data_IF_825138928138
#
_entry.id   IF_825138928138
#
_cell.length_a   1.000
_cell.length_b   1.000
_cell.length_c   1.000
_cell.angle_alpha   90.00
_cell.angle_beta   90.00
_cell.angle_gamma   90.00
#
_symmetry.space_group_name_H-M   'P 1'
#
loop_
_entity.id
_entity.type
_entity.pdbx_description
1 polymer ?
#
# COMPACT_ATOMS: atom_id res chain seq x y z
N UNK A 1 4.09 8.79 11.07
CA UNK A 1 3.00 8.10 12.50
C UNK A 1 3.23 6.44 13.04
N UNK A 2 3.14 5.85 13.95
CA UNK A 2 3.03 4.71 14.00
C UNK A 2 1.59 3.90 14.25
N UNK A 3 1.75 2.67 13.88
CA UNK A 3 0.24 1.98 13.77
C UNK A 3 0.45 0.94 14.21
N UNK A 4 -0.24 0.53 15.96
CA UNK A 4 -0.47 -0.82 16.40
C UNK A 4 -1.36 -1.98 15.83
N UNK A 5 -0.21 -2.63 15.99
CA UNK A 5 -0.76 -4.05 14.57
C UNK A 5 -0.67 -5.26 16.14
N UNK A 6 -2.03 -5.67 16.17
CA UNK A 6 -2.29 -7.05 16.93
C UNK A 6 -2.31 -8.08 16.03
N UNK A 7 -1.44 -9.20 16.59
CA UNK A 7 -1.48 -10.39 15.78
C UNK A 7 -2.46 -11.39 16.90
N UNK A 8 -3.34 -12.29 16.20
CA UNK A 8 -3.18 -13.19 16.69
C UNK A 8 -2.97 -14.88 16.16
N UNK A 9 -2.48 -15.93 16.84
CA UNK A 9 -2.05 -17.15 16.43
C UNK A 9 -3.07 -18.44 17.38
N UNK A 10 -2.22 -19.36 17.14
CA UNK A 10 -2.29 -20.98 17.93
C UNK A 10 -1.45 -21.40 18.89
N UNK A 11 -1.63 -21.73 19.93
CA UNK A 11 -1.12 -21.94 21.03
C UNK A 11 -0.73 -23.44 20.28
N UNK A 12 0.34 -24.65 20.29
CA UNK A 12 0.68 -25.60 19.99
C UNK A 12 -0.65 -26.94 20.63
N UNK A 13 -1.11 -26.36 21.08
CA UNK A 13 -2.82 -27.14 21.81
C UNK A 13 -3.85 -27.02 21.15
N UNK A 14 -3.44 -26.11 20.12
CA UNK A 14 -4.76 -24.97 19.02
C UNK A 14 -5.76 -23.84 19.66
N UNK A 15 -5.07 -23.49 21.07
CA UNK A 15 -5.60 -22.54 21.31
C UNK A 15 -5.30 -21.20 20.54
N UNK A 16 -5.88 -20.31 20.84
CA UNK A 16 -6.22 -18.75 20.10
C UNK A 16 -5.47 -17.95 21.83
N UNK A 17 -4.41 -17.76 20.69
CA UNK A 17 -3.09 -16.30 21.75
C UNK A 17 -2.97 -15.13 21.13
N UNK A 18 -2.75 -14.36 21.39
CA UNK A 18 -2.11 -12.95 21.04
C UNK A 18 -0.44 -13.18 20.63
N UNK A 19 -0.40 -13.39 19.53
CA UNK A 19 0.99 -13.82 18.96
C UNK A 19 2.05 -12.80 19.08
N UNK A 20 1.81 -11.28 18.74
CA UNK A 20 2.26 -10.03 18.73
C UNK A 20 1.49 -9.22 19.13
N UNK A 21 1.95 -7.90 20.16
CA UNK A 21 1.13 -6.44 19.90
C UNK A 21 2.68 -5.54 19.67
N UNK A 22 2.51 -4.97 18.69
CA UNK A 22 4.13 -4.14 18.29
C UNK A 22 3.24 -2.74 17.47
N UNK A 23 4.16 -2.32 17.73
CA UNK A 23 4.11 -1.01 16.57
C UNK A 23 4.33 -0.98 15.35
N UNK A 24 4.08 -0.33 14.19
CA UNK A 24 4.77 -0.27 12.98
C UNK A 24 5.07 0.69 12.97
N UNK A 25 6.15 1.15 11.83
CA UNK A 25 6.80 2.50 11.95
C UNK A 25 6.01 2.65 10.36
N UNK A 26 6.34 3.85 10.03
CA UNK A 26 5.87 4.40 8.43
C UNK A 26 7.41 4.44 7.50
N UNK A 27 7.11 3.84 6.68
CA UNK A 27 7.78 3.60 5.43
C UNK A 27 7.74 5.19 4.62
N UNK A 28 8.71 5.87 4.49
CA UNK A 28 8.67 7.52 3.59
C UNK A 28 9.64 6.89 2.34
N UNK A 29 9.46 8.03 1.50
CA UNK A 29 9.83 8.11 0.26
C UNK A 29 10.63 9.24 -0.15
N UNK A 30 11.27 10.06 -0.17
CA UNK A 30 12.18 11.02 -0.69
C UNK A 30 11.25 11.56 -1.87
N UNK A 31 11.03 10.81 -2.47
CA UNK A 31 10.33 11.19 -4.04
C UNK A 31 9.33 11.49 -3.85
N UNK A 32 8.89 11.05 -2.32
CA UNK A 32 6.83 11.14 -2.64
C UNK A 32 6.98 11.79 -1.22
N UNK A 33 7.25 13.13 -1.07
CA UNK A 33 7.15 13.62 0.11
C UNK A 33 5.66 13.93 0.67
N UNK A 34 5.35 13.85 2.27
CA UNK A 34 3.91 13.75 2.44
C UNK A 34 3.67 12.38 2.40
N UNK A 35 3.91 11.38 1.54
CA UNK A 35 3.27 10.09 1.62
C UNK A 35 4.38 8.87 2.01
N UNK A 36 3.30 8.05 2.96
CA UNK A 36 3.46 7.48 4.28
C UNK A 36 3.13 5.83 4.09
N UNK A 37 3.69 4.96 4.42
CA UNK A 37 3.28 3.34 3.84
C UNK A 37 3.27 2.59 4.93
N UNK A 38 2.29 2.17 5.87
CA UNK A 38 2.64 1.00 6.34
C UNK A 38 2.06 -0.83 6.30
N UNK A 39 3.52 -1.48 6.30
CA UNK A 39 3.12 -3.17 5.41
C UNK A 39 2.72 -3.56 6.87
N UNK A 40 1.30 -3.80 6.80
CA UNK A 40 1.04 -4.16 8.56
C UNK A 40 0.85 -5.70 8.56
N UNK A 41 0.44 -6.25 7.30
CA UNK A 41 0.59 -8.09 7.00
C UNK A 41 0.75 -8.60 5.96
N UNK A 42 1.21 -9.83 5.58
CA UNK A 42 1.09 -9.99 4.33
C UNK A 42 1.57 -11.68 4.18
N UNK A 43 1.48 -12.36 2.90
CA UNK A 43 2.28 -13.67 2.47
C UNK A 43 1.81 -13.62 1.31
N UNK A 44 2.79 -14.56 0.78
CA UNK A 44 2.98 -14.67 -0.99
C UNK A 44 2.66 -16.36 -1.12
N UNK A 45 1.37 -16.74 -0.08
CA UNK A 45 0.75 -17.98 -0.65
C UNK A 45 -0.43 -17.95 0.75
N UNK A 46 -1.46 -18.32 0.19
CA UNK A 46 -2.53 -18.32 0.99
C UNK A 46 -2.19 -18.99 2.59
N UNK A 47 -2.99 -18.63 3.57
CA UNK A 47 -2.45 -19.06 4.89
C UNK A 47 -3.18 -20.27 5.38
N UNK A 48 -2.49 -21.47 5.82
CA UNK A 48 -2.70 -22.48 6.27
C UNK A 48 -2.83 -22.41 7.86
N UNK A 49 -3.86 -22.69 8.03
CA UNK A 49 -4.44 -22.88 9.51
C UNK A 49 -4.39 -24.68 10.38
N UNK A 50 -3.89 -24.84 11.78
CA UNK A 50 -3.41 -23.66 12.57
C UNK A 50 -1.91 -23.03 12.28
N UNK A 51 -2.19 -22.14 12.93
CA UNK A 51 -1.04 -20.59 12.65
C UNK A 51 -0.31 -20.13 13.98
N UNK A 52 0.95 -20.02 14.14
CA UNK A 52 1.33 -19.61 15.26
C UNK A 52 1.46 -17.87 14.76
N UNK A 53 0.96 -17.38 14.45
CA UNK A 53 0.79 -15.65 13.96
C UNK A 53 2.49 -14.97 13.67
N UNK A 54 3.38 -16.03 13.65
CA UNK A 54 4.45 -15.51 12.67
C UNK A 54 4.42 -14.78 11.65
N UNK A 55 5.08 -13.70 11.64
CA UNK A 55 5.16 -12.66 10.56
C UNK A 55 5.95 -14.01 9.46
N UNK A 56 5.56 -13.98 7.80
CA UNK A 56 5.65 -14.30 6.85
C UNK A 56 6.54 -13.93 5.92
N UNK A 57 7.42 -14.07 5.31
CA UNK A 57 8.12 -13.42 4.43
C UNK A 57 7.21 -12.60 3.21
N UNK A 58 7.34 -11.55 2.51
CA UNK A 58 6.22 -11.05 2.18
C UNK A 58 6.99 -9.92 1.28
N UNK A 59 8.44 -10.15 0.77
CA UNK A 59 8.88 -8.59 0.18
C UNK A 59 8.86 -7.73 -0.68
N UNK A 60 7.99 -8.11 -1.45
CA UNK A 60 7.85 -7.35 -2.90
C UNK A 60 6.33 -6.84 -2.40
N UNK A 61 6.48 -5.85 -2.67
CA UNK A 61 4.65 -4.97 -2.43
C UNK A 61 3.63 -5.21 -2.77
N UNK A 62 3.58 -5.38 -4.53
CA UNK A 62 2.57 -6.16 -4.91
C UNK A 62 2.75 -8.04 -4.35
N UNK A 63 1.31 -8.28 -4.18
CA UNK A 63 1.44 -9.77 -3.38
C UNK A 63 1.62 -10.83 -5.11
N UNK A 64 2.06 -12.07 -5.15
CA UNK A 64 2.05 -12.89 -6.06
C UNK A 64 0.53 -13.55 -6.21
N UNK A 65 -0.02 -14.23 -7.26
CA UNK A 65 -0.98 -14.95 -7.38
C UNK A 65 -1.26 -15.84 -6.22
N UNK A 66 -2.60 -15.53 -5.10
CA UNK A 66 -2.51 -16.09 -4.11
C UNK A 66 -1.90 -15.49 -3.29
N UNK A 67 -1.17 -14.92 -2.90
CA UNK A 67 -0.66 -13.96 -1.93
C UNK A 67 -1.96 -12.51 -1.91
N UNK A 68 -1.32 -12.06 -0.44
CA UNK A 68 -1.86 -10.63 -0.23
C UNK A 68 -1.22 -10.00 0.99
N UNK A 69 -1.79 -8.38 0.55
CA UNK A 69 -0.87 -7.71 1.68
C UNK A 69 -2.11 -6.44 1.99
N UNK A 70 -1.66 -6.25 2.94
CA UNK A 70 -2.62 -5.71 4.16
C UNK A 70 -1.97 -4.24 4.94
N UNK A 71 -2.54 -3.33 4.88
CA UNK A 71 -1.81 -2.09 5.21
C UNK A 71 -2.22 -1.06 5.25
N UNK A 72 -1.50 0.27 5.23
CA UNK A 72 -2.76 1.89 5.27
C UNK A 72 -1.29 2.94 4.21
N UNK A 73 -1.34 3.61 3.64
CA UNK A 73 -0.78 4.62 2.94
C UNK A 73 -1.51 5.91 2.96
N UNK A 74 -0.81 6.62 2.79
CA UNK A 74 -1.49 8.53 3.41
C UNK A 74 -0.72 9.04 1.77
N UNK A 75 -1.77 9.71 1.42
CA UNK A 75 -1.21 10.26 -0.17
C UNK A 75 -1.04 12.04 0.42
N UNK A 76 -0.23 12.44 0.73
CA UNK A 76 0.32 13.75 0.95
C UNK A 76 -0.55 14.59 -0.47
N UNK A 77 -0.84 15.80 -0.13
CA UNK A 77 -1.22 16.86 -0.90
C UNK A 77 -0.29 17.13 -2.25
N UNK A 78 -0.83 17.05 -3.60
CA UNK A 78 -0.15 17.17 -4.61
C UNK A 78 1.00 18.27 -4.38
N UNK A 79 -0.10 19.06 -3.91
CA UNK A 79 1.12 20.87 -3.64
C UNK A 79 1.95 20.73 -2.79
N UNK A 80 2.91 19.69 -2.38
CA UNK A 80 3.95 19.69 -1.90
C UNK A 80 5.00 18.70 -3.22
N UNK A 81 6.22 19.58 -3.34
CA UNK A 81 6.78 19.39 -4.22
C UNK A 81 7.98 18.58 -4.02
N UNK A 82 8.39 17.89 -4.72
CA UNK A 82 9.36 16.78 -5.11
C UNK A 82 10.64 17.80 -4.57
N UNK A 83 11.95 17.45 -3.74
CA UNK A 83 13.16 18.17 -3.65
C UNK A 83 13.84 18.49 -5.13
N UNK A 84 13.60 19.43 -5.48
CA UNK A 84 14.69 20.12 -6.63
C UNK A 84 15.73 19.47 -6.70
N UNK A 85 16.15 19.30 -5.59
CA UNK A 85 18.05 18.77 -5.58
C UNK A 85 18.10 17.65 -5.66
N UNK A 86 16.82 16.32 -5.78
CA UNK A 86 16.86 14.86 -5.41
C UNK A 86 17.58 14.62 -6.90
N UNK A 87 18.76 13.68 -6.07
CA UNK A 87 18.93 12.69 -7.80
C UNK A 87 18.25 11.32 -7.64
N UNK A 88 17.35 11.29 -8.99
CA UNK A 88 16.34 10.23 -9.29
C UNK A 88 16.78 8.96 -9.44
N UNK A 89 17.82 8.67 -9.98
CA UNK A 89 18.80 7.28 -9.66
C UNK A 89 18.23 6.86 -8.03
N UNK A 90 19.34 7.77 -7.12
CA UNK A 90 19.54 7.71 -6.05
C UNK A 90 17.90 7.77 -5.10
N UNK A 91 16.44 8.35 -5.77
CA UNK A 91 15.54 8.13 -4.98
C UNK A 91 14.42 6.57 -6.13
N UNK A 92 14.83 6.40 -6.57
CA UNK A 92 14.12 5.27 -7.32
C UNK A 92 14.85 4.16 -6.72
N UNK A 93 16.36 3.96 -6.31
CA UNK A 93 17.11 3.35 -5.75
C UNK A 93 16.53 2.90 -4.08
N UNK A 94 16.18 3.97 -3.40
CA UNK A 94 15.75 4.34 -2.11
C UNK A 94 13.87 3.71 -2.56
N UNK A 95 13.41 3.87 -3.54
CA UNK A 95 12.05 3.25 -4.01
C UNK A 95 11.76 2.00 -3.80
N UNK A 96 12.71 1.26 -4.51
CA UNK A 96 13.06 -0.52 -4.92
C UNK A 96 13.58 -1.12 -3.54
N UNK A 97 14.12 -0.55 -2.73
CA UNK A 97 14.94 -1.05 -1.31
C UNK A 97 13.73 -1.04 -0.44
N UNK A 98 13.09 0.12 -0.25
CA UNK A 98 11.73 0.34 0.85
C UNK A 98 10.54 -0.26 -0.04
N UNK A 99 10.38 -0.28 -0.91
CA UNK A 99 9.42 -0.76 -1.56
C UNK A 99 8.98 -1.77 -2.76
N UNK A 100 10.15 -3.00 -3.13
CA UNK A 100 10.89 -3.36 -3.65
C UNK A 100 9.66 -3.96 -4.65
N UNK A 101 9.66 -3.58 -5.69
CA UNK A 101 9.02 -3.82 -7.42
C UNK A 101 7.72 -2.78 -7.81
N UNK A 102 7.77 -1.63 -6.85
CA UNK A 102 6.01 -0.63 -7.20
C UNK A 102 7.32 -0.18 -8.37
N UNK A 103 8.83 0.42 -8.10
CA UNK A 103 9.60 1.31 -9.30
C UNK A 103 8.80 0.55 -10.57
N UNK A 104 8.96 -0.65 -11.00
CA UNK A 104 8.71 -1.12 -11.98
C UNK A 104 7.24 -1.50 -13.17
N UNK A 105 5.99 -1.17 -11.96
CA UNK A 105 4.59 -0.44 -11.99
C UNK A 105 4.62 0.77 -12.18
N UNK A 106 5.30 1.84 -12.37
CA UNK A 106 5.00 2.86 -12.44
C UNK A 106 5.12 3.58 -14.07
N UNK A 107 4.33 4.58 -14.11
CA UNK A 107 4.73 4.67 -15.97
C UNK A 107 5.69 6.14 -15.41
N UNK A 108 6.97 5.76 -16.81
CA UNK A 108 7.52 7.24 -16.30
C UNK A 108 6.99 8.29 -16.64
N UNK A 109 6.03 8.62 -17.78
CA UNK A 109 5.40 9.60 -18.77
C UNK A 109 4.22 10.46 -17.48
N UNK A 110 3.74 9.26 -17.11
CA UNK A 110 2.56 9.87 -15.88
C UNK A 110 2.97 9.60 -14.44
N UNK A 111 3.38 10.49 -13.55
CA UNK A 111 3.93 10.17 -12.95
C UNK A 111 2.40 9.73 -11.02
N UNK A 112 3.06 8.62 -10.62
CA UNK A 112 2.49 7.99 -9.89
C UNK A 112 0.90 7.32 -10.19
N UNK A 113 1.05 7.29 -11.98
CA UNK A 113 0.15 6.47 -12.35
C UNK A 113 0.82 4.83 -12.81
N UNK A 114 0.00 3.84 -12.70
CA UNK A 114 0.21 2.30 -12.58
C UNK A 114 -0.70 1.61 -12.46
N UNK A 115 -0.26 0.03 -12.96
CA UNK A 115 -1.14 -0.72 -13.26
C UNK A 115 -0.35 -2.33 -12.54
N UNK A 116 -1.26 -2.82 -11.56
CA UNK A 116 -0.63 -4.19 -10.75
C UNK A 116 -1.51 -5.40 -11.21
N UNK A 117 -0.96 -6.37 -10.49
CA UNK A 117 -1.61 -7.74 -11.18
C UNK A 117 -2.39 -8.02 -9.71
N UNK A 118 -2.92 -7.29 -9.32
CA UNK A 118 -4.04 -7.16 -8.20
C UNK A 118 -5.90 -7.17 -8.14
N UNK A 119 -6.64 -7.16 -7.35
CA UNK A 119 -7.51 -6.91 -7.03
C UNK A 119 -7.12 -6.17 -5.41
N UNK A 120 -7.84 -5.00 -5.49
CA UNK A 120 -7.63 -3.90 -4.05
C UNK A 120 -8.59 -3.78 -3.66
N UNK A 121 -8.97 -4.16 -2.37
CA UNK A 121 -9.79 -3.66 -1.49
C UNK A 121 -9.41 -2.43 -0.61
N UNK A 122 -10.02 -1.42 -0.74
CA UNK A 122 -9.69 0.13 0.10
C UNK A 122 -10.61 0.53 0.60
N UNK A 123 -10.43 1.52 1.99
CA UNK A 123 -10.79 2.53 2.71
C UNK A 123 -10.66 3.70 3.28
N UNK A 124 -11.01 4.88 2.74
CA UNK A 124 -10.42 5.47 3.29
C UNK A 124 -10.66 6.10 4.71
N UNK A 125 -9.93 6.15 5.50
CA UNK A 125 -9.83 6.39 6.66
C UNK A 125 -10.25 8.04 7.10
N UNK A 126 -9.66 8.85 6.62
CA UNK A 126 -9.55 10.21 6.65
C UNK A 126 -9.42 11.31 5.55
N UNK A 127 -9.46 12.31 5.85
CA UNK A 127 -9.27 13.31 4.37
C UNK A 127 -10.05 12.72 3.16
N UNK A 128 -9.47 13.08 1.41
CA UNK A 128 -10.29 12.91 0.55
C UNK A 128 -8.96 12.78 -0.85
N UNK A 129 -9.25 12.07 -1.69
CA UNK A 129 -8.15 11.91 -2.90
C UNK A 129 -9.34 11.61 -4.05
N UNK A 130 -8.38 11.97 -5.00
CA UNK A 130 -8.92 11.34 -5.95
C UNK A 130 -8.57 10.38 -6.93
N UNK A 131 -9.46 9.31 -7.18
CA UNK A 131 -8.42 8.15 -8.15
C UNK A 131 -8.45 8.52 -9.61
N UNK A 132 -7.55 8.25 -9.96
CA UNK A 132 -7.35 8.98 -11.42
C UNK A 132 -7.28 7.53 -12.36
N UNK A 133 -7.66 7.44 -13.03
CA UNK A 133 -7.90 6.28 -14.10
C UNK A 133 -7.86 6.75 -16.06
N UNK A 134 -8.11 5.83 -16.75
CA UNK A 134 -7.98 6.35 -18.02
C UNK A 134 -8.41 7.57 -18.56
N UNK A 135 -8.00 7.92 -19.52
CA UNK A 135 -9.19 9.33 -20.00
C UNK A 135 -8.86 10.63 -19.51
N UNK A 136 -8.15 10.69 -18.32
CA UNK A 136 -7.96 11.62 -17.12
C UNK A 136 -9.36 11.96 -16.33
N UNK A 137 -10.38 10.59 -16.41
CA UNK A 137 -11.51 10.61 -15.38
C UNK A 137 -11.09 10.28 -14.03
N UNK A 138 -11.60 11.13 -13.73
CA UNK A 138 -11.33 11.10 -11.80
C UNK A 138 -12.58 10.99 -10.93
N UNK A 139 -12.10 10.19 -9.99
CA UNK A 139 -13.49 10.34 -8.83
C UNK A 139 -12.74 10.27 -7.84
N UNK A 140 -13.65 11.84 -7.28
CA UNK A 140 -13.21 11.98 -5.64
C UNK A 140 -14.12 11.03 -4.57
N UNK A 141 -12.93 10.86 -3.64
CA UNK A 141 -13.41 9.68 -2.35
C UNK A 141 -12.91 10.77 -1.60
N UNK A 142 -13.85 10.02 -0.35
CA UNK A 142 -13.85 11.36 1.63
C UNK A 142 -13.67 9.89 1.84
N UNK A 143 -13.19 10.23 3.16
CA UNK A 143 -13.60 9.48 4.64
C UNK A 143 -15.08 8.82 4.48
N UNK A 144 -15.10 6.81 4.85
CA UNK A 144 -15.91 6.66 4.90
C UNK A 144 -16.20 5.86 3.55
N UNK A 145 -15.52 6.15 1.95
CA UNK A 145 -15.76 5.84 0.78
C UNK A 145 -14.54 4.58 0.85
N UNK A 146 -15.52 3.40 -0.28
CA UNK A 146 -14.43 2.54 -0.55
C UNK A 146 -14.28 1.88 -2.09
N UNK A 147 -13.14 1.76 -2.52
CA UNK A 147 -12.80 1.61 -3.73
C UNK A 147 -12.67 -0.16 -3.29
N UNK A 148 -12.85 -0.78 -5.14
CA UNK A 148 -12.66 -2.08 -5.64
C UNK A 148 -11.67 -1.52 -6.52
N UNK A 149 -10.37 -1.75 -6.70
CA UNK A 149 -9.55 -1.76 -7.89
C UNK A 149 -9.12 -2.94 -8.45
N UNK A 150 -9.64 -3.40 -9.83
CA UNK A 150 -9.87 -4.51 -10.39
C UNK A 150 -8.53 -4.49 -11.28
N UNK A 151 -7.42 -4.21 -10.53
CA UNK A 151 -6.19 -4.44 -11.52
C UNK A 151 -6.00 -3.21 -12.54
N UNK A 152 -6.76 -2.35 -12.70
CA UNK A 152 -7.09 -1.13 -13.47
C UNK A 152 -5.87 -0.36 -13.52
N UNK A 153 -5.55 0.11 -14.68
CA UNK A 153 -4.41 1.15 -14.91
C UNK A 153 -5.37 2.54 -13.84
N UNK A 154 -3.94 3.42 -12.55
CA UNK A 154 -4.87 4.30 -11.99
C UNK A 154 -3.55 5.27 -10.87
N UNK A 155 -3.63 6.05 -10.54
CA UNK A 155 -3.33 7.17 -9.69
C UNK A 155 -4.05 7.52 -8.61
N UNK A 156 -3.61 7.94 -7.53
CA UNK A 156 -3.93 8.78 -6.64
C UNK A 156 -3.51 10.12 -6.48
N UNK A 157 -4.43 11.00 -6.80
CA UNK A 157 -4.15 12.44 -6.36
C UNK A 157 -4.83 12.99 -5.37
N UNK A 158 -3.96 14.10 -4.87
CA UNK A 158 -4.83 14.58 -3.22
C UNK A 158 -4.01 15.97 -3.86
N UNK A 159 -5.93 16.65 -4.38
CA UNK A 159 -5.98 18.08 -4.69
C UNK A 159 -6.27 18.64 -3.30
N UNK A 160 -6.31 18.21 -2.16
CA UNK A 160 -6.49 18.78 -0.96
C UNK A 160 -5.51 19.39 -0.25
N UNK A 161 -5.78 20.20 0.76
CA UNK A 161 -4.80 20.78 1.78
C UNK A 161 -3.98 19.61 3.18
N UNK A 162 -5.22 18.59 3.24
CA UNK A 162 -4.95 17.91 4.02
C UNK A 162 -4.36 16.29 3.46
N UNK A 163 -3.35 15.61 4.32
CA UNK A 163 -2.81 14.22 3.52
C UNK A 163 -4.41 13.77 4.13
N UNK A 164 -4.68 12.13 2.69
CA UNK A 164 -5.61 11.25 3.01
C UNK A 164 -5.03 9.58 3.40
N UNK A 165 -5.91 9.17 4.23
CA UNK A 165 -5.05 7.72 4.38
C UNK A 165 -6.32 6.88 4.17
N UNK A 166 -6.05 5.98 3.44
CA UNK A 166 -6.09 4.90 3.05
C UNK A 166 -6.09 3.46 3.70
N UNK A 167 -6.94 2.69 4.15
CA UNK A 167 -6.50 1.09 4.20
C UNK A 167 -6.69 0.23 3.22
N UNK A 168 -5.72 -0.94 2.89
CA UNK A 168 -5.96 -1.65 1.45
C UNK A 168 -5.53 -2.47 2.22
N UNK A 169 -6.20 -3.82 1.49
CA UNK A 169 -6.20 -4.79 1.24
C UNK A 169 -5.46 -5.80 -0.13
N UNK A 170 -4.58 -5.98 -0.70
CA UNK A 170 -4.37 -6.13 -2.30
C UNK A 170 -4.22 -8.01 -1.75
N UNK A 171 -4.76 -8.31 -3.23
CA UNK A 171 -4.65 -10.15 -3.45
C UNK A 171 -3.96 -10.08 -4.80
N UNK A 172 -2.85 -11.08 -4.88
CA UNK A 172 -2.60 -11.29 -6.06
C UNK A 172 -3.25 -11.75 -7.05
N UNK A 173 -3.04 -11.45 -8.40
CA UNK A 173 -4.34 -12.08 -9.35
C UNK A 173 -3.48 -12.17 -10.41
N UNK A 174 -4.13 -13.20 -11.34
CA UNK A 174 -3.73 -13.45 -12.89
C UNK A 174 -3.94 -12.32 -13.83
N UNK A 175 -3.11 -12.12 -15.00
CA UNK A 175 -3.25 -11.35 -16.10
C UNK A 175 -3.47 -11.86 -16.99
N UNK A 176 -4.45 -11.96 -17.97
CA UNK A 176 -4.05 -12.15 -19.30
C UNK A 176 -3.78 -11.66 -20.40
#
# INVERSE_FOLDING_TARGET
MKIRRVVTGHTPDGKATVASDTEVDAITIRMLPGTEFHRLWGADEAPTFPDAGSSRSAPAYFPPVGGFRFGVFTVGPDSVAMPKDLDLQVALAELEDKLPGIASRLEADNPGMHTSDTIDFEYVLSGEVWLELDDGREVQLRAGDTVVQNGTRHAWRNKSAAPCRVVFCLIGAHRR
#
